data_IF_748503374063
#
_entry.id   IF_748503374063
#
_cell.length_a   1.000
_cell.length_b   1.000
_cell.length_c   1.000
_cell.angle_alpha   90.00
_cell.angle_beta   90.00
_cell.angle_gamma   90.00
#
_symmetry.space_group_name_H-M   'P 1'
#
loop_
_entity.id
_entity.type
_entity.pdbx_description
1 polymer ?
#
# COMPACT_ATOMS: atom_id res chain seq x y z
N UNK A 1 3.62 7.88 6.68
CA UNK A 1 2.69 6.57 6.84
C UNK A 1 1.43 6.46 8.16
N UNK A 2 2.43 6.49 9.25
CA UNK A 2 2.39 6.49 10.53
C UNK A 2 0.76 7.42 11.14
N UNK A 3 0.77 8.72 10.93
CA UNK A 3 0.19 9.76 11.28
C UNK A 3 -1.07 9.36 10.36
N UNK A 4 -1.05 9.11 8.58
CA UNK A 4 -2.00 8.16 8.20
C UNK A 4 -2.84 7.69 8.64
N UNK A 5 -2.40 6.58 8.59
CA UNK A 5 -2.94 5.02 9.67
C UNK A 5 -3.58 5.46 10.96
N UNK A 6 -3.28 6.19 11.55
CA UNK A 6 -3.70 6.98 12.91
C UNK A 6 -4.81 7.47 12.72
N UNK A 7 -4.88 8.20 11.62
CA UNK A 7 -5.66 9.25 11.38
C UNK A 7 -7.25 8.07 10.76
N UNK A 8 -6.74 7.66 9.97
CA UNK A 8 -7.85 6.25 9.36
C UNK A 8 -8.38 5.08 10.39
N UNK A 9 -7.35 5.09 11.62
CA UNK A 9 -7.88 3.85 12.54
C UNK A 9 -8.85 4.70 13.69
N UNK A 10 -8.18 6.29 13.84
CA UNK A 10 -9.19 6.53 15.07
C UNK A 10 -10.66 6.72 14.31
N UNK A 11 -11.07 7.28 13.65
CA UNK A 11 -12.49 6.77 13.48
C UNK A 11 -13.12 5.91 13.55
N UNK A 12 -12.57 5.01 12.61
CA UNK A 12 -12.89 3.25 12.62
C UNK A 12 -12.87 2.44 14.37
N UNK A 13 -11.82 2.92 15.09
CA UNK A 13 -12.35 2.75 16.50
C UNK A 13 -13.12 3.33 17.31
N UNK A 14 -13.64 4.90 16.58
CA UNK A 14 -14.57 5.56 17.51
C UNK A 14 -15.98 4.81 17.00
N UNK A 15 -16.03 4.73 15.70
CA UNK A 15 -17.48 3.77 15.05
C UNK A 15 -17.62 2.13 15.60
N UNK A 16 -16.36 1.43 16.53
CA UNK A 16 -16.37 0.48 16.92
C UNK A 16 -17.07 0.60 18.55
N UNK A 17 -16.63 1.56 19.21
CA UNK A 17 -17.26 2.27 20.01
C UNK A 17 -18.42 2.49 20.24
N UNK A 18 -18.92 3.36 19.48
CA UNK A 18 -20.18 3.40 19.56
C UNK A 18 -21.50 2.27 19.08
N UNK A 19 -20.82 1.36 18.42
CA UNK A 19 -21.44 0.32 18.07
C UNK A 19 -21.95 -0.70 19.03
N UNK A 20 -20.82 -0.71 19.79
CA UNK A 20 -21.02 -1.75 21.39
C UNK A 20 -21.93 -0.89 22.02
N UNK A 21 -22.03 0.67 22.05
CA UNK A 21 -23.16 0.88 23.33
C UNK A 21 -24.81 1.09 22.74
N UNK A 22 -24.44 1.15 21.55
CA UNK A 22 -25.61 1.02 20.55
C UNK A 22 -26.08 -0.39 20.39
N UNK A 23 -25.82 -1.86 20.98
CA UNK A 23 -25.89 -2.83 20.40
C UNK A 23 -27.54 -3.18 20.18
N UNK A 24 -28.22 -2.94 20.92
CA UNK A 24 -29.25 -3.32 20.88
C UNK A 24 -30.17 -2.28 19.96
N UNK A 25 -29.98 -1.24 19.10
CA UNK A 25 -30.83 -0.67 18.27
C UNK A 25 -30.25 -1.00 16.86
N UNK A 26 -30.55 -2.21 16.48
CA UNK A 26 -31.09 -2.66 15.04
C UNK A 26 -30.39 -1.22 13.98
N UNK A 27 -31.09 -0.42 14.07
CA UNK A 27 -30.76 0.78 13.11
C UNK A 27 -29.61 1.32 13.35
N UNK A 28 -29.14 1.78 14.42
CA UNK A 28 -27.88 2.27 14.74
C UNK A 28 -26.80 1.11 13.96
N UNK A 29 -26.85 0.18 14.27
CA UNK A 29 -25.64 -1.31 14.08
C UNK A 29 -25.89 -1.00 12.58
N UNK A 30 -26.90 -0.78 11.73
CA UNK A 30 -26.95 -0.69 10.56
C UNK A 30 -26.41 -0.15 9.73
N UNK A 31 -26.17 1.42 10.38
CA UNK A 31 -25.89 2.69 9.69
C UNK A 31 -24.25 2.20 10.30
N UNK A 32 -24.27 2.34 11.22
CA UNK A 32 -22.51 1.92 11.39
C UNK A 32 -21.72 0.85 11.18
N UNK A 33 -22.35 -0.12 10.51
CA UNK A 33 -21.95 -1.25 9.78
C UNK A 33 -21.51 -0.91 8.39
N UNK A 34 -22.54 0.40 7.45
CA UNK A 34 -22.45 0.80 6.48
C UNK A 34 -21.59 1.81 6.16
N UNK A 35 -21.19 2.41 7.33
CA UNK A 35 -20.22 3.82 7.44
C UNK A 35 -18.97 3.10 7.87
N UNK A 36 -18.64 1.67 8.66
CA UNK A 36 -17.56 1.23 8.78
C UNK A 36 -16.86 0.40 7.54
N UNK A 37 -17.70 -0.10 6.37
CA UNK A 37 -17.32 -0.73 4.93
C UNK A 37 -16.84 0.22 4.42
N UNK A 38 -17.33 1.67 4.68
CA UNK A 38 -16.40 3.10 3.53
C UNK A 38 -15.18 2.99 4.16
N UNK A 39 -15.32 3.57 5.61
CA UNK A 39 -14.06 3.47 6.20
C UNK A 39 -12.89 2.04 6.53
N UNK A 40 -12.92 1.42 6.15
CA UNK A 40 -12.41 -0.03 6.22
C UNK A 40 -11.47 -0.08 4.86
N UNK A 41 -12.11 0.53 3.83
CA UNK A 41 -10.96 1.05 2.62
C UNK A 41 -9.92 1.63 2.77
N UNK A 42 -9.49 2.63 3.79
CA UNK A 42 -9.25 3.87 3.77
C UNK A 42 -7.69 2.81 4.33
N UNK A 43 -7.58 2.49 5.47
CA UNK A 43 -6.43 1.59 5.78
C UNK A 43 -6.17 0.69 5.05
N UNK A 44 -6.76 0.07 4.61
CA UNK A 44 -6.78 -1.18 3.28
C UNK A 44 -5.77 -0.13 2.25
N UNK A 45 -6.20 0.94 1.41
CA UNK A 45 -5.42 1.80 0.35
C UNK A 45 -3.92 2.29 1.13
N UNK A 46 -4.42 2.54 2.12
CA UNK A 46 -2.86 3.20 2.88
C UNK A 46 -2.04 1.98 3.07
N UNK A 47 -1.90 1.01 3.60
CA UNK A 47 -1.16 -0.53 3.39
C UNK A 47 -0.81 -0.87 2.53
N UNK A 48 -1.54 -0.52 1.01
CA UNK A 48 -1.05 -1.42 -0.25
C UNK A 48 -0.21 -0.26 -0.43
N UNK A 49 -0.32 0.72 -0.45
CA UNK A 49 0.24 2.02 -1.16
C UNK A 49 2.15 2.08 -0.20
N UNK A 50 1.60 1.60 1.32
CA UNK A 50 2.87 1.48 1.80
C UNK A 50 4.19 0.50 1.14
N UNK A 51 3.36 -0.97 0.80
CA UNK A 51 4.02 -1.92 0.37
C UNK A 51 4.66 -1.59 -0.99
N UNK A 52 3.64 -0.75 -1.24
CA UNK A 52 4.27 -0.57 -3.07
C UNK A 52 5.43 0.46 -3.15
N UNK A 53 5.26 1.49 -2.07
CA UNK A 53 6.43 2.69 -1.42
C UNK A 53 7.22 2.02 -1.53
N UNK A 54 7.22 1.36 0.34
CA UNK A 54 8.33 0.38 0.40
C UNK A 54 9.24 -0.53 -0.89
N UNK A 55 8.38 -0.94 -1.75
CA UNK A 55 9.25 -2.20 -2.87
C UNK A 55 10.12 -1.03 -3.48
N UNK A 56 9.75 0.07 -4.14
CA UNK A 56 10.28 0.74 -5.08
C UNK A 56 11.31 1.63 -4.31
N UNK A 57 11.36 2.09 -3.07
CA UNK A 57 12.12 2.59 -2.47
C UNK A 57 13.08 1.54 -1.98
N UNK A 58 13.03 0.02 -2.26
CA UNK A 58 14.55 -0.78 -1.55
C UNK A 58 14.68 -1.23 -3.12
N UNK A 59 14.15 -0.76 -3.94
CA UNK A 59 14.48 -1.11 -5.61
C UNK A 59 15.57 -0.07 -5.64
N UNK A 60 15.13 1.53 -5.76
CA UNK A 60 15.65 2.48 -5.82
C UNK A 60 17.49 2.21 -5.17
N UNK A 61 17.05 2.00 -3.71
CA UNK A 61 18.28 2.34 -2.57
C UNK A 61 19.07 1.25 -3.06
N UNK A 62 18.81 -0.02 -3.17
CA UNK A 62 19.61 -1.16 -4.45
C UNK A 62 20.25 -0.91 -5.78
N UNK A 63 19.40 -0.07 -6.72
CA UNK A 63 19.87 0.75 -7.91
C UNK A 63 21.01 1.58 -7.43
N UNK A 64 20.97 2.65 -6.40
CA UNK A 64 21.86 3.62 -6.05
C UNK A 64 23.05 2.99 -5.43
N UNK A 65 23.01 2.05 -4.53
CA UNK A 65 23.92 1.08 -4.32
C UNK A 65 24.85 0.20 -5.17
N UNK A 66 23.93 0.10 -5.83
CA UNK A 66 24.71 -0.73 -7.20
C UNK A 66 25.57 0.52 -7.96
N UNK A 67 24.98 1.65 -8.43
CA UNK A 67 25.28 2.86 -9.10
C UNK A 67 26.64 3.52 -8.32
N UNK A 68 26.58 3.71 -7.06
CA UNK A 68 27.99 4.05 -6.16
C UNK A 68 28.60 3.19 -6.37
N UNK A 69 28.82 1.78 -6.19
CA UNK A 69 29.79 0.49 -5.63
C UNK A 69 30.18 0.46 -7.12
N UNK A 70 29.36 0.51 -8.20
CA UNK A 70 30.26 0.09 -9.60
C UNK A 70 30.35 -1.13 -9.97
N UNK A 71 28.49 -1.64 -9.25
CA UNK A 71 28.48 -3.23 -9.62
C UNK A 71 27.18 -2.96 -10.64
N UNK A 72 27.88 -1.91 -11.98
CA UNK A 72 26.18 -2.29 -12.79
C UNK A 72 26.06 -3.73 -13.12
N UNK A 73 24.58 -3.66 -12.60
CA UNK A 73 23.68 -4.76 -12.98
C UNK A 73 23.51 -4.69 -14.56
N UNK A 74 24.41 -5.18 -14.90
CA UNK A 74 23.83 -5.94 -16.69
C UNK A 74 22.37 -5.79 -16.80
N UNK A 75 21.47 -5.42 -16.96
CA UNK A 75 19.83 -5.48 -16.65
C UNK A 75 19.50 -6.10 -18.03
N UNK A 76 20.10 -7.05 -18.45
CA UNK A 76 19.10 -8.17 -19.15
C UNK A 76 18.20 -7.46 -20.18
N UNK A 77 18.66 -6.65 -20.98
CA UNK A 77 18.49 -6.88 -22.67
C UNK A 77 18.52 -8.42 -23.43
N UNK A 78 17.57 -8.96 -22.88
CA UNK A 78 16.56 -10.52 -23.09
C UNK A 78 15.95 -9.50 -24.36
N UNK A 79 16.35 -8.81 -25.33
CA UNK A 79 15.65 -8.55 -26.75
C UNK A 79 16.90 -9.38 -27.18
N UNK A 80 17.33 -10.07 -27.66
CA UNK A 80 16.37 -11.30 -28.85
C UNK A 80 15.57 -10.69 -29.76
N UNK A 81 16.15 -10.58 -31.34
CA UNK A 81 15.77 -8.99 -32.27
C UNK A 81 17.12 -8.52 -31.93
N UNK A 82 18.12 -7.81 -32.35
CA UNK A 82 18.30 -8.78 -34.10
C UNK A 82 20.20 -8.57 -33.91
N UNK A 83 20.27 -9.80 -35.04
CA UNK A 83 21.29 -10.05 -35.24
C UNK A 83 21.10 -8.90 -36.95
N UNK A 84 21.96 -8.61 -37.43
CA UNK A 84 22.39 -8.90 -39.04
C UNK A 84 23.89 -8.70 -39.05
N UNK A 85 24.05 -10.31 -39.10
CA UNK A 85 25.00 -10.84 -40.29
C UNK A 85 24.99 -10.21 -41.72
N UNK A 86 26.43 -9.28 -42.11
CA UNK A 86 26.28 -9.39 -43.41
C UNK A 86 27.74 -9.34 -43.56
N UNK A 87 28.77 -9.90 -44.08
CA UNK A 87 29.56 -10.27 -44.86
C UNK A 87 31.08 -9.60 -44.59
#
# INVERSE_FOLDING_TARGET
MTISFIIALAPQGVLFLIKFTYKNDEGVVSTIETLNNFHAFVPLANGTIHIIINFFISSMYRRTVNELLGLKTEHFVAHSVIQPTII
#
